data_IF_627463538451
#
_entry.id   IF_627463538451
#
_cell.length_a   1.000
_cell.length_b   1.000
_cell.length_c   1.000
_cell.angle_alpha   90.00
_cell.angle_beta   90.00
_cell.angle_gamma   90.00
#
_symmetry.space_group_name_H-M   'P 1'
#
loop_
_entity.id
_entity.type
_entity.pdbx_description
1 polymer ?
#
# COMPACT_ATOMS: atom_id res chain seq x y z
N UNK A 1 45.64 -58.01 -59.45
CA UNK A 1 45.27 -56.89 -58.79
C UNK A 1 43.81 -56.66 -58.47
N UNK A 2 44.00 -57.20 -57.01
CA UNK A 2 41.94 -56.98 -56.97
C UNK A 2 41.93 -56.03 -55.43
N UNK A 3 41.83 -54.35 -55.96
CA UNK A 3 40.36 -53.72 -55.48
C UNK A 3 40.69 -53.20 -54.22
N UNK A 4 40.90 -51.35 -54.59
CA UNK A 4 40.60 -50.51 -53.41
C UNK A 4 39.18 -50.42 -53.45
N UNK A 5 38.06 -51.16 -53.38
CA UNK A 5 36.78 -50.09 -53.33
C UNK A 5 35.63 -50.71 -52.05
N UNK A 6 36.52 -51.01 -51.14
CA UNK A 6 35.62 -51.12 -49.94
C UNK A 6 35.50 -50.66 -49.24
N UNK A 7 36.60 -49.49 -48.75
CA UNK A 7 37.05 -49.12 -47.56
C UNK A 7 36.42 -47.44 -47.21
N UNK A 8 35.62 -46.71 -48.54
CA UNK A 8 34.86 -45.48 -48.38
C UNK A 8 33.27 -45.36 -48.21
N UNK A 9 32.38 -46.65 -48.68
CA UNK A 9 31.16 -46.95 -47.81
C UNK A 9 31.11 -47.16 -46.53
N UNK A 10 32.11 -47.39 -45.89
CA UNK A 10 31.79 -47.70 -44.21
C UNK A 10 31.52 -45.98 -43.32
N UNK A 11 32.42 -45.22 -43.81
CA UNK A 11 33.09 -44.16 -43.39
C UNK A 11 31.92 -43.26 -43.51
N UNK A 12 30.90 -43.19 -45.03
CA UNK A 12 29.61 -42.19 -45.05
C UNK A 12 28.70 -43.16 -44.18
N UNK A 13 28.38 -44.35 -43.85
CA UNK A 13 27.30 -44.52 -42.86
C UNK A 13 27.52 -44.36 -41.57
N UNK A 14 29.13 -44.05 -40.62
CA UNK A 14 29.05 -43.65 -39.50
C UNK A 14 28.81 -42.40 -39.16
N UNK A 15 29.32 -41.60 -40.25
CA UNK A 15 29.24 -39.87 -39.96
C UNK A 15 27.53 -39.50 -40.05
N UNK A 16 26.92 -40.25 -41.10
CA UNK A 16 25.17 -39.98 -40.78
C UNK A 16 24.50 -40.61 -39.97
N UNK A 17 25.21 -41.59 -39.20
CA UNK A 17 24.78 -42.01 -37.95
C UNK A 17 25.05 -40.77 -36.30
N UNK A 18 26.28 -40.79 -36.35
CA UNK A 18 26.73 -39.22 -35.54
C UNK A 18 26.15 -38.09 -35.61
N UNK A 19 25.91 -37.91 -36.74
CA UNK A 19 24.72 -36.56 -37.16
C UNK A 19 23.03 -36.62 -36.45
N UNK A 20 23.01 -37.67 -37.34
CA UNK A 20 21.77 -37.56 -36.63
C UNK A 20 21.35 -38.20 -34.90
N UNK A 21 22.25 -38.65 -34.32
CA UNK A 21 22.10 -38.91 -32.74
C UNK A 21 22.47 -37.11 -32.45
N UNK A 22 23.72 -36.56 -32.59
CA UNK A 22 23.96 -34.66 -32.16
C UNK A 22 22.44 -34.08 -32.60
N UNK A 23 21.57 -34.37 -33.74
CA UNK A 23 20.35 -33.86 -33.76
C UNK A 23 19.26 -33.91 -32.44
N UNK A 24 19.22 -35.03 -32.31
CA UNK A 24 18.39 -35.67 -31.67
C UNK A 24 18.90 -35.69 -29.76
N UNK A 25 19.99 -35.13 -29.85
CA UNK A 25 20.13 -34.97 -28.66
C UNK A 25 19.99 -33.35 -28.12
N UNK A 26 20.56 -32.64 -29.23
CA UNK A 26 20.58 -30.91 -29.13
C UNK A 26 19.02 -30.74 -29.28
N UNK A 27 18.06 -31.28 -29.93
CA UNK A 27 16.01 -31.11 -29.72
C UNK A 27 16.05 -31.55 -28.66
N UNK A 28 16.36 -32.62 -28.12
CA UNK A 28 15.84 -33.12 -26.26
C UNK A 28 16.49 -31.76 -25.38
N UNK A 29 17.52 -32.23 -25.88
CA UNK A 29 18.24 -30.34 -24.94
C UNK A 29 17.46 -29.09 -24.61
N UNK A 30 16.81 -28.85 -26.32
CA UNK A 30 16.20 -27.72 -26.53
C UNK A 30 14.65 -27.85 -25.98
N UNK A 31 14.34 -28.62 -25.80
CA UNK A 31 13.25 -28.96 -25.36
C UNK A 31 13.28 -29.29 -24.27
N UNK A 32 14.05 -29.78 -23.36
CA UNK A 32 13.90 -29.51 -21.56
C UNK A 32 14.25 -28.30 -21.19
N UNK A 33 14.99 -27.43 -21.87
CA UNK A 33 15.50 -26.23 -21.60
C UNK A 33 13.89 -25.33 -21.74
N UNK A 34 13.41 -25.15 -22.93
CA UNK A 34 12.12 -25.02 -22.77
C UNK A 34 10.95 -25.32 -22.11
N UNK A 35 11.01 -26.54 -21.62
CA UNK A 35 9.86 -26.73 -20.67
C UNK A 35 10.19 -26.28 -19.09
N UNK A 36 11.57 -26.21 -18.73
CA UNK A 36 11.93 -25.34 -17.43
C UNK A 36 11.47 -24.04 -17.56
N UNK A 37 11.11 -23.17 -18.33
CA UNK A 37 11.13 -21.85 -18.53
C UNK A 37 9.57 -21.72 -18.30
N UNK A 38 8.66 -22.78 -18.65
CA UNK A 38 7.43 -23.14 -18.03
C UNK A 38 6.96 -23.42 -16.82
N UNK A 39 7.72 -24.87 -16.48
CA UNK A 39 7.65 -24.87 -14.92
C UNK A 39 7.98 -23.79 -14.19
N UNK A 40 8.90 -22.67 -14.70
CA UNK A 40 9.00 -21.56 -13.52
C UNK A 40 7.95 -20.21 -14.03
N UNK A 41 7.19 -19.93 -14.60
CA UNK A 41 6.10 -19.10 -14.84
C UNK A 41 5.02 -19.85 -14.28
N UNK A 42 4.17 -21.16 -14.57
CA UNK A 42 3.57 -21.74 -13.81
C UNK A 42 3.68 -21.59 -12.15
N UNK A 43 4.72 -21.89 -11.66
CA UNK A 43 5.06 -21.49 -9.85
C UNK A 43 4.86 -20.15 -9.78
N UNK A 44 5.21 -19.07 -10.69
CA UNK A 44 5.61 -17.73 -10.74
C UNK A 44 3.81 -17.70 -10.11
N UNK A 45 2.78 -17.88 -11.65
CA UNK A 45 1.26 -17.56 -11.48
C UNK A 45 0.70 -18.74 -10.27
N UNK A 46 0.90 -19.60 -9.95
CA UNK A 46 0.50 -19.67 -8.74
C UNK A 46 0.74 -19.76 -7.11
N UNK A 47 1.75 -19.21 -7.01
CA UNK A 47 2.35 -18.78 -6.05
C UNK A 47 2.21 -16.84 -5.92
N UNK A 48 2.19 -16.68 -6.66
CA UNK A 48 1.77 -15.19 -6.66
C UNK A 48 1.31 -13.97 -6.48
N UNK A 49 0.23 -14.71 -5.42
CA UNK A 49 -0.94 -13.79 -4.86
C UNK A 49 -0.62 -14.59 -3.24
N UNK A 50 0.27 -15.15 -2.71
CA UNK A 50 0.67 -15.56 -1.74
C UNK A 50 1.18 -14.89 -0.87
N UNK A 51 1.04 -14.28 0.37
CA UNK A 51 1.49 -13.11 1.05
C UNK A 51 3.41 -13.94 1.81
N UNK A 52 3.75 -13.09 1.52
CA UNK A 52 5.10 -13.53 2.05
C UNK A 52 5.64 -13.17 3.67
N UNK A 53 4.81 -12.56 4.20
CA UNK A 53 5.48 -11.80 5.11
C UNK A 53 3.96 -11.60 6.41
N UNK A 54 4.24 -11.63 7.19
CA UNK A 54 3.40 -11.59 8.71
C UNK A 54 4.07 -10.80 9.56
N UNK A 55 3.50 -10.11 9.90
CA UNK A 55 3.96 -9.12 11.48
C UNK A 55 2.04 -9.18 12.10
N UNK A 56 2.72 -9.47 13.61
CA UNK A 56 1.55 -9.05 14.75
C UNK A 56 1.45 -8.38 15.43
N UNK A 57 0.40 -7.32 15.76
CA UNK A 57 0.70 -6.47 17.03
C UNK A 57 1.68 -5.48 16.60
N UNK A 58 2.36 -5.12 15.16
CA UNK A 58 3.63 -4.28 15.00
C UNK A 58 3.16 -3.15 15.35
N UNK A 59 4.37 -2.30 14.58
CA UNK A 59 4.43 -0.42 14.08
C UNK A 59 5.46 -0.60 13.61
N UNK A 60 5.07 0.85 12.67
CA UNK A 60 6.59 1.04 11.79
C UNK A 60 6.43 2.34 11.96
N UNK A 61 7.51 3.07 12.05
CA UNK A 61 7.84 4.45 12.46
C UNK A 61 8.91 5.01 11.51
N UNK A 62 8.53 5.76 11.25
CA UNK A 62 9.19 6.35 10.05
C UNK A 62 9.85 7.86 11.04
N UNK A 63 11.52 8.59 10.42
CA UNK A 63 11.18 9.87 11.17
C UNK A 63 11.66 10.65 9.69
N UNK A 64 12.12 12.17 10.08
CA UNK A 64 12.16 12.83 8.85
C UNK A 64 13.54 12.67 8.42
N UNK A 65 14.18 13.61 7.77
CA UNK A 65 15.30 14.24 7.57
C UNK A 65 16.28 14.77 8.79
N UNK A 66 15.48 15.38 9.62
CA UNK A 66 16.14 15.93 10.93
C UNK A 66 16.25 14.99 11.85
N UNK A 67 15.80 13.45 11.86
CA UNK A 67 15.63 12.83 12.76
C UNK A 67 14.49 12.36 13.50
N UNK A 68 13.66 13.50 13.70
CA UNK A 68 12.24 13.42 13.95
C UNK A 68 11.63 12.88 13.77
N UNK A 69 10.78 11.88 14.73
CA UNK A 69 9.46 11.08 14.39
C UNK A 69 8.39 11.87 13.82
N UNK A 70 7.96 11.12 12.23
CA UNK A 70 7.21 11.93 11.49
C UNK A 70 5.74 11.08 11.66
N UNK A 71 5.85 9.82 10.97
CA UNK A 71 4.68 8.71 11.49
C UNK A 71 4.84 7.65 12.18
N UNK A 72 3.76 6.99 13.11
CA UNK A 72 3.68 5.62 13.27
C UNK A 72 2.68 5.00 12.50
N UNK A 73 2.58 3.77 11.91
CA UNK A 73 1.75 3.15 11.51
C UNK A 73 1.56 1.97 12.28
N UNK A 74 0.71 1.16 13.23
CA UNK A 74 0.51 0.58 13.86
C UNK A 74 -0.31 -0.32 13.53
N UNK A 75 -0.67 -1.48 13.88
CA UNK A 75 -1.55 -2.84 13.14
C UNK A 75 -1.82 -4.16 13.86
N UNK A 76 -2.60 -4.55 14.32
CA UNK A 76 -2.99 -6.09 14.68
C UNK A 76 -2.44 -6.51 14.19
N UNK A 77 -2.60 -6.75 12.56
CA UNK A 77 -1.62 -7.55 11.46
C UNK A 77 -1.96 -6.47 10.49
N UNK A 78 -0.82 -6.67 10.13
CA UNK A 78 0.14 -6.28 8.66
C UNK A 78 0.14 -8.05 7.60
N UNK A 79 -0.59 -7.92 6.48
CA UNK A 79 0.06 -9.03 5.50
C UNK A 79 0.68 -8.26 4.12
N UNK A 80 1.40 -8.73 3.69
CA UNK A 80 2.69 -8.00 2.56
C UNK A 80 2.29 -9.52 1.70
N UNK A 81 2.14 -8.63 0.43
CA UNK A 81 2.11 -9.33 -1.38
C UNK A 81 2.69 -8.84 -1.69
N UNK A 82 3.90 -9.78 -2.27
CA UNK A 82 5.37 -9.32 -2.72
C UNK A 82 4.49 -8.93 -4.49
N UNK A 83 4.04 -9.77 -5.37
CA UNK A 83 3.89 -9.43 -6.47
C UNK A 83 3.00 -7.94 -6.91
N UNK A 84 2.28 -7.69 -5.55
CA UNK A 84 1.44 -6.31 -5.59
C UNK A 84 2.08 -4.64 -5.21
N UNK A 85 3.06 -5.91 -4.15
CA UNK A 85 3.98 -4.85 -3.01
C UNK A 85 3.16 -3.87 -2.26
N UNK A 86 2.12 -4.89 -1.61
CA UNK A 86 0.64 -3.99 -0.64
C UNK A 86 0.88 -4.89 0.29
N UNK A 87 0.89 -4.06 1.45
CA UNK A 87 0.58 -4.26 3.08
C UNK A 87 -0.57 -4.04 3.58
N UNK A 88 -1.27 -5.09 3.44
CA UNK A 88 -2.87 -5.22 3.68
C UNK A 88 -2.74 -4.63 5.66
N UNK A 89 -3.70 -4.41 5.94
CA UNK A 89 -3.51 -4.16 7.37
C UNK A 89 -4.71 -4.28 8.42
N UNK A 90 -4.80 -4.93 9.71
CA UNK A 90 -6.11 -4.84 10.17
C UNK A 90 -6.15 -3.87 11.87
N UNK A 91 -6.92 -3.31 11.42
CA UNK A 91 -7.33 -2.25 13.12
C UNK A 91 -5.92 -1.78 12.98
N UNK A 92 -5.57 -0.72 11.55
CA UNK A 92 -4.52 0.17 11.27
C UNK A 92 -5.16 1.63 12.24
N UNK A 93 -4.04 1.85 13.02
CA UNK A 93 -3.24 3.32 13.73
C UNK A 93 -2.66 4.25 12.87
N UNK A 94 -2.70 4.57 12.30
CA UNK A 94 -1.39 6.31 12.43
C UNK A 94 -1.76 7.15 12.49
N UNK A 95 -0.39 7.46 13.04
CA UNK A 95 -0.20 8.37 13.74
C UNK A 95 1.08 9.49 13.21
N UNK A 96 0.25 10.64 12.95
CA UNK A 96 0.79 11.91 11.94
C UNK A 96 1.65 12.67 12.96
N UNK A 97 2.63 13.43 12.95
CA UNK A 97 3.24 14.11 13.95
C UNK A 97 3.72 15.24 13.20
N UNK A 98 3.47 16.64 13.99
CA UNK A 98 3.87 17.79 13.05
C UNK A 98 4.95 18.42 14.07
N UNK A 99 6.22 18.91 13.40
CA UNK A 99 6.95 19.85 13.55
C UNK A 99 6.70 21.26 15.00
N UNK A 100 5.08 21.58 14.41
CA UNK A 100 4.36 23.07 14.91
C UNK A 100 3.30 22.48 15.79
N UNK A 101 2.97 21.44 16.11
CA UNK A 101 2.02 20.81 16.93
C UNK A 101 2.57 19.81 18.12
N UNK A 102 2.50 20.25 19.02
CA UNK A 102 2.82 19.21 20.06
C UNK A 102 2.24 17.67 20.07
N UNK A 103 0.59 17.75 19.43
CA UNK A 103 0.31 16.45 19.59
C UNK A 103 0.26 16.56 18.55
N UNK A 104 0.40 14.45 18.07
CA UNK A 104 -0.36 13.94 16.81
C UNK A 104 -1.72 13.94 16.19
N UNK A 105 -1.97 13.85 15.40
CA UNK A 105 -3.16 13.05 14.57
C UNK A 105 -3.04 12.18 14.81
N UNK A 106 -4.17 11.24 15.54
CA UNK A 106 -4.38 9.41 15.49
C UNK A 106 -5.92 9.40 14.37
N UNK A 107 -5.49 8.35 13.41
CA UNK A 107 -6.27 8.09 12.87
C UNK A 107 -6.43 6.47 12.94
N UNK A 108 -7.15 6.06 13.18
CA UNK A 108 -7.86 4.77 13.01
C UNK A 108 -9.03 4.12 11.89
N UNK A 109 -8.94 2.48 11.80
CA UNK A 109 -10.12 2.75 10.97
C UNK A 109 -10.20 0.92 11.35
N UNK A 110 -10.82 0.09 10.69
CA UNK A 110 -11.19 -1.40 10.75
C UNK A 110 -10.17 -2.19 9.96
N UNK A 111 -9.77 -1.42 8.72
CA UNK A 111 -9.01 -2.10 8.18
C UNK A 111 -8.15 -0.89 6.91
N UNK A 112 -7.17 -1.37 6.55
CA UNK A 112 -6.33 -0.77 5.74
C UNK A 112 -5.26 -1.15 4.95
N UNK A 113 -4.40 -0.48 3.96
CA UNK A 113 -3.25 -1.18 3.26
C UNK A 113 -2.34 0.26 3.04
N UNK A 114 -0.98 -0.18 2.66
CA UNK A 114 0.10 0.18 2.98
C UNK A 114 0.24 0.27 1.67
N UNK A 115 0.80 1.05 1.04
CA UNK A 115 1.45 1.16 -0.45
C UNK A 115 2.87 1.70 -0.60
N UNK A 116 4.07 0.70 0.01
CA UNK A 116 5.22 1.68 0.42
C UNK A 116 5.71 2.12 -0.82
N UNK A 117 6.46 3.03 -0.42
CA UNK A 117 7.27 3.73 -1.31
C UNK A 117 7.87 2.99 -2.10
N UNK A 118 8.09 3.72 -3.42
CA UNK A 118 8.72 3.25 -4.29
C UNK A 118 9.15 4.12 -5.29
N UNK A 119 10.67 3.43 -6.64
CA UNK A 119 10.79 4.74 -7.70
C UNK A 119 9.69 5.93 -8.38
N UNK A 120 8.15 4.99 -8.17
CA UNK A 120 7.59 5.05 -9.23
C UNK A 120 6.48 6.31 -8.45
N UNK A 121 6.02 5.79 -6.90
CA UNK A 121 5.07 5.72 -6.27
C UNK A 121 5.22 6.42 -4.91
N UNK A 122 4.79 7.77 -4.24
CA UNK A 122 5.14 7.61 -2.98
C UNK A 122 4.32 6.72 -1.98
N UNK A 123 4.26 6.86 -0.81
CA UNK A 123 4.05 6.25 0.20
C UNK A 123 2.44 6.49 -0.04
N UNK A 124 1.86 5.42 0.04
CA UNK A 124 0.29 5.68 0.28
C UNK A 124 -0.32 4.74 1.68
N UNK A 125 -1.22 5.40 2.55
CA UNK A 125 -2.08 4.78 3.37
C UNK A 125 -3.14 4.58 2.93
N UNK A 126 -4.13 3.56 2.66
CA UNK A 126 -5.58 3.57 2.20
C UNK A 126 -6.29 3.21 3.24
N UNK A 127 -7.44 3.67 4.00
CA UNK A 127 -8.04 3.56 5.23
C UNK A 127 -9.68 3.44 4.88
N UNK A 128 -10.27 2.55 5.75
CA UNK A 128 -11.64 2.26 5.21
C UNK A 128 -12.15 1.34 6.34
N UNK A 129 -13.53 1.43 6.53
CA UNK A 129 -14.35 0.98 7.46
C UNK A 129 -14.33 1.78 8.60
N UNK A 130 -15.12 2.67 8.63
CA UNK A 130 -15.35 3.38 9.93
C UNK A 130 -13.97 4.13 10.42
N UNK A 131 -13.42 4.69 9.53
CA UNK A 131 -12.70 5.98 9.73
C UNK A 131 -12.31 7.04 10.44
N UNK A 132 -11.89 7.25 11.90
CA UNK A 132 -11.79 8.18 12.73
C UNK A 132 -10.69 8.86 13.14
N UNK A 133 -10.22 10.13 12.85
CA UNK A 133 -9.07 10.81 13.22
C UNK A 133 -9.15 11.86 14.00
N UNK A 134 -8.60 12.01 14.90
CA UNK A 134 -8.66 13.12 16.14
C UNK A 134 -7.33 13.29 16.77
N UNK A 135 -7.21 14.82 17.18
CA UNK A 135 -6.15 15.72 17.54
C UNK A 135 -6.90 16.27 18.58
N UNK A 136 -6.37 16.01 19.32
CA UNK A 136 -6.44 17.37 21.06
C UNK A 136 -5.22 18.61 20.69
N UNK A 137 -6.32 19.43 21.49
CA UNK A 137 -5.38 20.88 21.27
C UNK A 137 -4.96 21.24 22.84
N UNK A 138 -4.53 22.11 22.74
CA UNK A 138 -3.72 22.55 24.40
C UNK A 138 -4.52 23.29 24.94
N UNK A 139 -5.91 23.44 24.62
CA UNK A 139 -6.93 23.57 25.59
C UNK A 139 -8.11 22.73 25.78
N UNK A 140 -7.30 21.53 25.99
CA UNK A 140 -8.44 20.33 26.31
C UNK A 140 -9.86 20.31 24.88
N UNK A 141 -9.33 20.80 24.07
CA UNK A 141 -10.28 21.04 22.74
C UNK A 141 -10.30 20.09 21.63
N UNK A 142 -10.89 18.66 21.57
CA UNK A 142 -10.75 17.64 20.90
C UNK A 142 -11.37 18.52 19.51
N UNK A 143 -10.12 18.54 18.63
CA UNK A 143 -10.68 18.14 16.60
C UNK A 143 -10.96 16.84 16.18
N UNK A 144 -12.44 16.53 15.44
CA UNK A 144 -12.25 15.34 15.28
C UNK A 144 -12.87 15.10 13.71
N UNK A 145 -12.82 13.91 13.16
CA UNK A 145 -13.18 13.88 11.96
C UNK A 145 -13.65 12.32 12.06
N UNK A 146 -14.74 12.00 10.95
CA UNK A 146 -15.43 10.45 10.76
C UNK A 146 -15.67 10.98 9.04
N UNK A 147 -15.17 9.60 8.72
CA UNK A 147 -15.35 8.91 7.03
C UNK A 147 -15.56 7.57 6.69
N UNK A 148 -16.16 6.62 5.97
CA UNK A 148 -15.79 5.51 5.81
C UNK A 148 -14.83 5.39 4.97
N UNK A 149 -13.77 6.29 4.38
CA UNK A 149 -12.07 6.32 3.94
C UNK A 149 -11.90 7.78 3.90
N UNK A 150 -10.37 6.97 3.79
CA UNK A 150 -9.43 8.21 3.79
C UNK A 150 -8.07 7.61 2.89
N UNK A 151 -7.55 8.51 2.54
CA UNK A 151 -5.90 8.52 1.69
C UNK A 151 -4.97 9.25 2.53
N UNK A 152 -4.25 8.63 2.95
CA UNK A 152 -3.14 9.05 4.15
C UNK A 152 -1.88 9.32 3.33
N UNK A 153 -1.30 10.47 2.88
CA UNK A 153 0.02 10.33 2.54
C UNK A 153 1.04 10.71 3.73
N UNK A 154 1.79 10.05 4.13
CA UNK A 154 2.65 10.29 5.55
C UNK A 154 3.50 11.77 5.22
N UNK A 155 4.31 11.47 3.91
CA UNK A 155 5.71 12.36 3.81
C UNK A 155 5.02 13.63 3.18
N UNK A 156 3.65 13.72 3.31
CA UNK A 156 3.28 14.98 2.77
C UNK A 156 2.06 15.59 3.41
N UNK A 157 2.50 15.12 4.98
CA UNK A 157 1.04 15.49 5.86
C UNK A 157 -0.29 15.82 5.73
N UNK A 158 -0.26 14.83 4.11
CA UNK A 158 -1.69 15.39 3.61
C UNK A 158 -2.83 14.06 3.67
N UNK A 159 -3.73 14.31 4.20
CA UNK A 159 -5.27 13.94 3.61
C UNK A 159 -6.14 14.07 2.92
N UNK A 160 -7.07 12.68 2.04
CA UNK A 160 -7.97 12.97 1.34
C UNK A 160 -9.01 12.24 1.34
N UNK A 161 -10.09 12.99 1.01
CA UNK A 161 -11.87 11.69 1.22
C UNK A 161 -12.67 12.53 0.22
N UNK A 162 -12.90 11.72 -0.80
CA UNK A 162 -13.80 12.48 -1.94
C UNK A 162 -15.27 11.40 -1.55
N UNK A 163 -15.54 11.46 0.13
CA UNK A 163 -16.71 10.89 0.57
C UNK A 163 -17.39 11.71 1.29
N UNK A 164 -18.54 11.75 2.17
CA UNK A 164 -19.36 12.03 3.08
C UNK A 164 -18.09 12.18 4.59
N UNK A 165 -17.66 13.55 4.80
CA UNK A 165 -16.65 13.99 5.52
C UNK A 165 -17.79 14.71 7.01
N UNK A 166 -17.86 14.02 8.41
CA UNK A 166 -18.02 15.07 9.43
C UNK A 166 -17.11 15.64 10.06
N UNK A 167 -16.97 16.63 10.40
CA UNK A 167 -15.79 17.19 11.66
C UNK A 167 -16.37 18.08 12.71
N UNK A 168 -15.92 17.85 14.10
CA UNK A 168 -16.55 18.12 14.89
C UNK A 168 -15.69 18.51 15.96
N UNK A 169 -15.68 19.66 16.95
CA UNK A 169 -14.98 20.00 17.81
C UNK A 169 -15.92 20.59 18.56
N UNK A 170 -15.62 21.25 19.77
CA UNK A 170 -16.46 21.33 21.00
C UNK A 170 -17.40 22.06 20.87
N UNK A 171 -17.36 23.13 19.78
CA UNK A 171 -18.61 23.98 19.50
C UNK A 171 -18.99 24.34 18.89
N UNK A 172 -18.94 23.47 17.17
CA UNK A 172 -19.12 23.04 16.32
C UNK A 172 -19.26 21.69 15.61
N UNK A 173 -19.88 21.57 14.41
CA UNK A 173 -20.08 20.38 13.58
C UNK A 173 -20.01 20.74 11.88
N UNK A 174 -19.36 20.54 11.17
CA UNK A 174 -19.54 20.34 10.17
C UNK A 174 -19.21 19.43 9.08
N UNK A 175 -20.62 18.94 8.38
CA UNK A 175 -20.39 17.86 7.05
C UNK A 175 -20.20 18.30 5.91
N UNK A 176 -19.09 18.11 4.95
CA UNK A 176 -19.20 17.82 3.96
C UNK A 176 -19.21 16.73 2.97
N UNK A 177 -19.15 16.99 1.37
CA UNK A 177 -19.09 15.50 0.66
C UNK A 177 -17.59 15.05 0.25
N UNK A 178 -16.84 15.92 0.83
CA UNK A 178 -15.08 15.52 0.48
C UNK A 178 -14.36 16.49 0.87
N UNK A 179 -12.84 15.90 1.65
CA UNK A 179 -11.68 16.74 2.52
C UNK A 179 -10.82 16.34 1.91
N UNK A 180 -9.70 17.47 1.51
CA UNK A 180 -8.34 17.51 2.15
C UNK A 180 -7.97 18.20 3.04
N UNK A 181 -6.99 18.22 3.65
CA UNK A 181 -6.79 18.63 4.46
C UNK A 181 -5.03 18.34 5.08
N UNK A 182 -4.30 19.26 4.92
CA UNK A 182 -3.25 19.22 5.91
C UNK A 182 -2.71 19.51 7.10
N UNK A 183 -2.12 18.32 8.07
CA UNK A 183 -1.99 18.44 9.28
C UNK A 183 -0.64 19.27 10.08
N UNK A 184 0.25 19.06 8.80
CA UNK A 184 1.60 19.96 9.04
C UNK A 184 0.99 21.23 9.61
N UNK A 185 0.21 22.16 9.08
CA UNK A 185 -0.38 23.51 8.66
C UNK A 185 -1.79 23.90 9.14
N UNK A 186 -2.61 22.37 9.78
CA UNK A 186 -4.49 22.67 10.16
C UNK A 186 -5.03 23.17 8.70
N UNK A 187 -4.21 22.90 7.87
CA UNK A 187 -5.64 23.41 6.70
C UNK A 187 -6.88 22.34 6.37
N UNK A 188 -7.96 22.67 5.95
CA UNK A 188 -8.71 21.97 5.67
C UNK A 188 -9.19 22.69 4.28
N UNK A 189 -9.50 22.05 3.56
CA UNK A 189 -10.44 22.13 2.43
C UNK A 189 -11.74 21.35 1.88
N UNK A 190 -12.41 21.64 2.31
CA UNK A 190 -14.21 20.86 2.21
C UNK A 190 -14.63 21.22 0.86
N UNK A 191 -15.30 20.21 0.39
CA UNK A 191 -15.74 20.01 -1.08
C UNK A 191 -17.34 19.50 -1.22
N UNK A 192 -18.00 20.58 -1.79
CA UNK A 192 -19.46 19.83 -1.84
C UNK A 192 -19.60 18.62 -2.94
N UNK A 193 -20.40 17.62 -2.76
CA UNK A 193 -21.09 16.42 -3.94
C UNK A 193 -21.77 17.15 -4.59
N UNK A 194 -22.46 16.02 -5.38
CA UNK A 194 -23.58 15.98 -6.30
C UNK A 194 -25.12 16.05 -5.16
N UNK A 195 -24.68 15.14 -3.82
CA UNK A 195 -25.73 14.84 -2.98
C UNK A 195 -25.15 15.38 -1.75
N UNK A 196 -24.44 16.70 -1.56
CA UNK A 196 -23.69 16.89 0.03
C UNK A 196 -23.32 17.76 -0.53
N UNK A 197 -23.69 19.29 0.17
CA UNK A 197 -23.12 20.19 0.81
C UNK A 197 -22.91 20.65 1.71
N UNK A 198 -21.59 21.80 1.86
CA UNK A 198 -20.76 21.90 2.81
C UNK A 198 -21.69 22.52 3.60
N UNK A 199 -22.21 21.83 5.27
CA UNK A 199 -23.06 23.14 6.39
C UNK A 199 -22.55 22.65 7.73
N UNK A 200 -22.26 23.52 7.89
CA UNK A 200 -21.41 24.07 9.46
C UNK A 200 -22.54 24.34 10.37
N UNK A 201 -23.01 23.39 11.31
CA UNK A 201 -23.61 23.98 12.18
C UNK A 201 -23.27 24.13 13.87
N UNK A 202 -23.42 25.86 14.43
CA UNK A 202 -22.37 26.13 16.00
C UNK A 202 -23.38 26.11 16.95
N UNK A 203 -22.83 25.44 18.04
CA UNK A 203 -23.80 25.27 19.07
C UNK A 203 -23.48 26.55 19.77
N UNK A 204 -24.24 27.06 20.69
CA UNK A 204 -24.04 28.05 21.07
C UNK A 204 -23.58 27.34 22.90
N UNK A 205 -22.40 28.01 23.10
CA UNK A 205 -22.08 27.66 24.63
C UNK A 205 -23.12 28.18 25.22
N UNK A 206 -23.81 27.28 26.55
CA UNK A 206 -24.93 27.37 27.41
C UNK A 206 -24.04 28.57 28.62
N UNK A 207 -25.45 29.06 28.61
CA UNK A 207 -24.69 30.47 29.22
C UNK A 207 -24.16 29.98 30.83
N UNK A 208 -23.66 30.08 31.38
CA UNK A 208 -22.99 29.29 32.82
C UNK A 208 -23.80 30.51 33.90
N UNK A 209 -25.31 30.22 33.90
CA UNK A 209 -26.53 31.00 34.85
C UNK A 209 -25.68 30.53 36.14
N UNK A 210 -24.36 31.80 36.50
CA UNK A 210 -23.86 31.94 38.21
C UNK A 210 -25.18 32.71 38.73
N UNK A 211 -25.85 31.90 39.45
CA UNK A 211 -26.42 32.32 40.89
C UNK A 211 -25.95 32.45 42.07
#
# INVERSE_FOLDING_TARGET
MPGLWGITQKIKLGSGLIFSAFVLTSGLLLHWILNLEDQSRERELVFGNQPDLYLLNASISQFNHQGNLDSVIAADKFTHYPVTDVTTLKQPNVRLYSLHNSQPWNIASENGRLLSLSKYREEVVELWDGVQAERFGENHQTLSFKTENLIVYPGQHLVECDQKVVISNANSETTAGGMQARFDIGLFKLQSSQNQRVVTTIFAAAASSEI
#
